data_IF_417062089790
#
_entry.id   IF_417062089790
#
_cell.length_a   1.000
_cell.length_b   1.000
_cell.length_c   1.000
_cell.angle_alpha   90.00
_cell.angle_beta   90.00
_cell.angle_gamma   90.00
#
_symmetry.space_group_name_H-M   'P 1'
#
loop_
_entity.id
_entity.type
_entity.pdbx_description
1 polymer ?
#
# COMPACT_ATOMS: atom_id res chain seq x y z
N UNK A 1 21.49 31.64 61.51
CA UNK A 1 22.29 32.07 60.66
C UNK A 1 23.36 31.23 61.09
N UNK A 2 23.55 30.75 59.65
CA UNK A 2 23.21 30.34 58.37
C UNK A 2 23.29 28.74 58.02
N UNK A 3 22.04 28.14 57.55
CA UNK A 3 21.87 26.67 56.79
C UNK A 3 23.13 27.05 55.17
N UNK A 4 23.69 26.21 55.35
CA UNK A 4 24.42 26.26 53.81
C UNK A 4 23.74 25.15 53.17
N UNK A 5 22.66 25.57 52.52
CA UNK A 5 22.08 24.66 51.27
C UNK A 5 22.92 24.30 50.03
N UNK A 6 22.84 22.88 50.04
CA UNK A 6 23.39 22.07 48.96
C UNK A 6 22.63 22.49 47.76
N UNK A 7 23.19 22.77 46.59
CA UNK A 7 22.05 22.78 45.39
C UNK A 7 21.95 21.55 44.67
N UNK A 8 20.63 21.06 45.16
CA UNK A 8 19.91 19.86 44.35
C UNK A 8 19.53 20.21 43.17
N UNK A 9 19.60 19.91 41.88
CA UNK A 9 19.28 19.66 40.41
C UNK A 9 19.64 20.56 39.16
N UNK A 10 20.59 19.23 38.31
CA UNK A 10 20.54 19.65 37.08
C UNK A 10 20.32 18.21 36.61
N UNK A 11 19.25 17.45 36.50
CA UNK A 11 19.05 16.51 35.41
C UNK A 11 19.46 16.81 34.53
N UNK A 12 20.65 16.01 33.51
CA UNK A 12 21.43 16.63 32.45
C UNK A 12 20.10 16.51 31.38
N UNK A 13 20.13 17.61 30.81
CA UNK A 13 18.58 17.82 29.81
C UNK A 13 19.47 16.48 28.61
N UNK A 14 19.07 15.20 29.04
CA UNK A 14 18.65 13.97 27.85
C UNK A 14 18.63 14.59 26.37
N UNK A 15 19.75 14.72 25.73
CA UNK A 15 19.34 15.24 24.14
C UNK A 15 18.69 14.38 24.04
N UNK A 16 17.09 14.67 23.67
CA UNK A 16 16.62 14.15 22.75
C UNK A 16 16.45 14.18 20.71
N UNK A 17 17.41 14.09 20.91
CA UNK A 17 18.03 14.52 19.51
C UNK A 17 17.52 13.32 18.62
N UNK A 18 17.62 11.77 19.06
CA UNK A 18 17.82 10.53 18.62
C UNK A 18 15.92 10.07 18.38
N UNK A 19 16.07 9.17 17.86
CA UNK A 19 14.52 8.42 16.93
C UNK A 19 14.09 8.32 18.31
N UNK A 20 12.98 7.73 18.05
CA UNK A 20 11.71 6.98 19.69
C UNK A 20 12.15 5.80 19.67
N UNK A 21 12.00 5.26 18.47
CA UNK A 21 12.57 3.56 18.69
C UNK A 21 13.76 3.02 17.50
N UNK A 22 14.78 2.55 17.46
CA UNK A 22 15.75 1.94 16.69
C UNK A 22 16.17 0.58 17.60
N UNK A 23 15.98 -0.06 16.10
CA UNK A 23 15.92 -1.25 15.98
C UNK A 23 17.53 -1.90 15.19
N UNK A 24 18.39 -1.80 15.70
CA UNK A 24 19.70 -2.72 14.84
C UNK A 24 19.96 -4.11 14.90
N UNK A 25 20.53 -4.63 13.55
CA UNK A 25 20.65 -6.16 13.35
C UNK A 25 19.83 -6.83 13.88
N UNK A 26 18.68 -6.76 14.03
CA UNK A 26 17.45 -7.82 14.77
C UNK A 26 17.08 -9.31 14.21
N UNK A 27 17.66 -10.45 15.33
CA UNK A 27 17.41 -11.52 14.74
C UNK A 27 16.73 -12.34 15.76
N UNK A 28 15.86 -12.76 15.14
CA UNK A 28 14.73 -14.18 15.78
C UNK A 28 14.57 -15.06 15.33
N UNK A 29 14.69 -16.26 16.23
CA UNK A 29 14.56 -17.78 15.38
C UNK A 29 13.12 -18.46 16.56
N UNK A 30 12.76 -19.48 16.62
CA UNK A 30 11.90 -20.47 16.94
C UNK A 30 12.43 -21.90 16.62
N UNK A 31 13.53 -22.49 17.69
CA UNK A 31 13.66 -23.16 16.80
C UNK A 31 14.99 -23.45 16.18
N UNK A 32 14.98 -24.47 14.82
CA UNK A 32 16.05 -24.13 14.44
C UNK A 32 15.33 -23.40 13.15
N UNK A 33 13.74 -22.75 12.90
CA UNK A 33 13.28 -21.59 12.19
C UNK A 33 13.82 -20.50 12.42
N UNK A 34 14.79 -19.57 11.79
CA UNK A 34 15.21 -18.36 12.01
C UNK A 34 13.72 -17.56 10.93
N UNK A 35 13.07 -16.73 11.57
CA UNK A 35 11.90 -15.67 11.59
C UNK A 35 12.31 -14.63 11.24
N UNK A 36 13.01 -13.77 11.67
CA UNK A 36 13.88 -12.39 10.99
C UNK A 36 15.21 -12.51 11.56
N UNK A 37 15.94 -11.58 10.39
CA UNK A 37 17.35 -11.59 10.05
C UNK A 37 18.15 -10.30 10.19
N UNK A 38 18.88 -10.05 10.86
CA UNK A 38 19.27 -8.26 10.20
C UNK A 38 18.25 -7.52 9.96
N UNK A 39 17.39 -7.47 10.61
CA UNK A 39 16.14 -6.28 10.82
C UNK A 39 16.59 -5.02 11.52
N UNK A 40 16.69 -3.81 10.55
CA UNK A 40 17.43 -2.64 10.89
C UNK A 40 15.92 -1.39 10.53
N UNK A 41 15.61 -0.93 11.77
CA UNK A 41 15.11 0.36 11.19
C UNK A 41 14.86 1.35 11.86
N UNK A 42 14.67 2.62 12.19
CA UNK A 42 14.69 3.63 13.43
C UNK A 42 13.18 3.96 13.10
N UNK A 43 11.97 4.52 13.79
CA UNK A 43 11.24 5.88 13.83
C UNK A 43 11.43 6.96 14.85
N UNK A 44 11.15 8.21 14.12
CA UNK A 44 11.29 9.37 14.51
C UNK A 44 10.46 9.79 15.46
N UNK A 45 10.17 10.61 16.33
CA UNK A 45 9.65 11.03 17.32
C UNK A 45 8.23 12.03 16.37
N UNK A 46 7.24 11.54 16.93
CA UNK A 46 5.87 12.30 16.18
C UNK A 46 5.57 11.60 14.65
N UNK A 47 6.21 10.78 14.48
CA UNK A 47 5.59 10.04 13.00
C UNK A 47 5.20 8.47 13.36
N UNK A 48 4.04 8.33 12.63
CA UNK A 48 3.76 6.97 12.23
C UNK A 48 4.26 5.49 10.85
N UNK A 49 4.49 4.88 11.69
CA UNK A 49 5.47 3.89 10.64
C UNK A 49 4.58 2.72 10.45
N UNK A 50 4.49 2.54 9.34
CA UNK A 50 4.00 1.25 9.16
C UNK A 50 4.68 -0.02 8.33
N UNK A 51 4.71 -0.98 9.42
CA UNK A 51 5.33 -2.22 9.00
C UNK A 51 4.43 -3.09 7.86
N UNK A 52 4.59 -3.34 6.80
CA UNK A 52 4.34 -3.94 6.07
C UNK A 52 4.89 -5.28 5.52
N UNK A 53 4.09 -6.07 4.73
CA UNK A 53 4.99 -7.23 3.71
C UNK A 53 3.81 -8.47 3.92
N UNK A 54 4.32 -9.59 3.21
CA UNK A 54 3.83 -10.38 3.11
C UNK A 54 3.08 -11.11 4.72
N UNK A 55 2.09 -12.66 4.82
CA UNK A 55 1.68 -13.28 6.26
C UNK A 55 3.32 -14.01 6.32
N UNK A 56 3.70 -14.18 7.22
CA UNK A 56 4.77 -14.65 7.68
C UNK A 56 6.04 -14.05 7.37
N UNK A 57 6.03 -12.81 7.51
CA UNK A 57 7.60 -12.14 6.77
C UNK A 57 8.15 -11.36 8.34
N UNK A 58 7.45 -11.45 9.65
CA UNK A 58 8.15 -11.61 10.79
C UNK A 58 7.54 -10.28 11.70
N UNK A 59 6.50 -9.45 11.00
CA UNK A 59 5.94 -8.15 11.39
C UNK A 59 6.06 -8.37 13.18
N UNK A 60 4.42 -9.57 13.45
CA UNK A 60 4.58 -9.50 14.36
C UNK A 60 5.52 -9.74 16.02
N UNK A 61 6.53 -10.66 15.26
CA UNK A 61 7.59 -11.35 15.72
C UNK A 61 8.91 -9.91 16.03
N UNK A 62 8.71 -8.66 14.84
CA UNK A 62 9.27 -7.42 15.46
C UNK A 62 8.66 -6.51 16.05
N UNK A 63 7.23 -6.81 16.08
CA UNK A 63 6.59 -6.04 17.04
C UNK A 63 6.41 -6.68 18.56
N UNK A 64 6.76 -7.91 18.87
CA UNK A 64 7.18 -8.99 20.30
C UNK A 64 8.62 -8.26 20.81
N UNK A 65 9.48 -8.45 19.81
CA UNK A 65 10.57 -7.71 20.04
C UNK A 65 10.86 -6.54 20.57
N UNK A 66 9.95 -5.27 20.17
CA UNK A 66 10.42 -4.08 20.53
C UNK A 66 9.27 -4.03 21.54
N UNK A 67 8.68 -4.81 22.08
CA UNK A 67 7.36 -4.69 23.19
C UNK A 67 8.12 -5.59 24.32
N UNK A 68 9.46 -5.70 24.61
CA UNK A 68 10.13 -6.30 25.28
C UNK A 68 9.65 -8.23 25.36
N UNK A 69 8.70 -8.60 24.60
CA UNK A 69 8.17 -9.73 25.45
C UNK A 69 8.80 -11.07 24.67
N UNK A 70 9.64 -10.38 24.00
CA UNK A 70 10.47 -11.54 23.18
C UNK A 70 11.55 -10.97 22.97
N UNK A 71 12.67 -12.35 23.45
CA UNK A 71 13.83 -11.66 23.83
C UNK A 71 14.85 -12.01 22.40
N UNK A 72 15.57 -11.54 21.20
CA UNK A 72 16.11 -11.65 20.12
C UNK A 72 17.53 -12.36 20.50
N UNK A 73 17.71 -12.89 19.34
CA UNK A 73 18.93 -14.03 19.59
C UNK A 73 20.00 -13.19 19.16
N UNK A 74 19.82 -12.03 18.57
CA UNK A 74 21.22 -10.84 18.28
C UNK A 74 20.77 -9.48 17.73
N UNK A 75 21.26 -8.40 17.87
CA UNK A 75 20.51 -7.32 17.63
C UNK A 75 20.63 -6.94 18.91
N UNK A 76 20.02 -5.30 19.03
CA UNK A 76 20.06 -4.39 20.20
C UNK A 76 18.22 -3.84 19.34
N UNK A 77 16.95 -3.63 20.49
CA UNK A 77 16.14 -2.48 20.07
C UNK A 77 16.01 -1.81 21.58
N UNK A 78 16.40 0.06 20.87
CA UNK A 78 16.22 1.24 21.98
C UNK A 78 15.04 1.73 21.74
N UNK A 79 14.69 2.23 23.03
CA UNK A 79 13.12 3.02 22.64
C UNK A 79 13.84 4.35 23.74
N UNK A 80 13.29 5.31 23.35
CA UNK A 80 13.95 6.76 23.66
C UNK A 80 14.99 6.50 24.25
N UNK A 81 16.57 5.88 22.99
CA UNK A 81 17.53 5.77 22.91
C UNK A 81 17.95 4.87 24.19
N UNK A 82 17.23 4.65 25.05
CA UNK A 82 17.77 3.26 26.19
C UNK A 82 17.26 2.03 25.56
N UNK A 83 18.61 0.87 25.53
CA UNK A 83 17.88 -0.47 25.53
C UNK A 83 17.42 -1.15 25.97
N UNK A 84 16.11 -2.34 25.83
CA UNK A 84 14.63 -2.16 26.23
C UNK A 84 15.49 -3.72 27.05
N UNK A 85 16.07 -4.37 26.37
CA UNK A 85 16.94 -5.97 26.82
C UNK A 85 16.88 -5.81 28.23
N UNK A 86 17.77 -4.98 28.80
CA UNK A 86 18.24 -4.50 30.20
C UNK A 86 16.85 -4.35 31.18
N UNK A 87 15.49 -4.31 30.66
CA UNK A 87 15.18 -3.53 31.66
C UNK A 87 13.95 -4.66 31.93
N UNK A 88 12.88 -4.16 33.00
CA UNK A 88 12.54 -5.23 33.37
C UNK A 88 10.96 -5.23 32.65
N UNK A 89 9.72 -6.10 32.25
CA UNK A 89 8.69 -6.11 31.55
C UNK A 89 8.03 -4.20 32.22
N UNK A 90 8.02 -3.91 33.48
CA UNK A 90 7.14 -2.97 34.00
C UNK A 90 8.37 -1.48 33.59
N UNK A 91 9.40 -1.59 33.62
CA UNK A 91 9.93 -0.32 33.00
C UNK A 91 9.75 -0.64 31.24
N UNK A 92 9.51 -1.70 30.11
CA UNK A 92 9.17 -1.55 28.99
C UNK A 92 7.91 -1.13 28.74
N UNK A 93 7.15 -1.80 29.58
CA UNK A 93 5.51 -1.27 29.67
C UNK A 93 5.53 0.90 29.80
N UNK A 94 6.27 0.75 30.63
CA UNK A 94 6.13 2.32 30.82
C UNK A 94 6.74 3.13 29.61
N UNK A 95 7.45 2.69 28.45
CA UNK A 95 8.19 3.18 27.44
C UNK A 95 7.17 2.71 26.01
N UNK A 96 6.39 1.77 26.12
CA UNK A 96 5.80 0.93 25.23
C UNK A 96 4.69 0.65 25.53
N UNK A 97 3.14 0.72 24.80
CA UNK A 97 2.36 0.62 24.63
C UNK A 97 1.83 -0.24 23.70
N UNK A 98 1.04 -1.28 23.53
CA UNK A 98 0.84 -2.44 22.69
C UNK A 98 -1.02 -2.42 22.60
N UNK A 99 -1.69 -2.41 21.46
CA UNK A 99 -2.83 -3.25 21.19
C UNK A 99 -2.90 -4.62 20.65
N UNK A 100 -3.65 -5.84 22.35
CA UNK A 100 -3.29 -7.13 21.50
C UNK A 100 -3.99 -6.99 20.18
N UNK A 101 -3.46 -7.97 19.23
CA UNK A 101 -4.20 -8.75 18.54
C UNK A 101 -6.00 -9.45 18.61
N UNK A 102 -5.93 -9.92 19.79
CA UNK A 102 -7.04 -10.96 19.75
C UNK A 102 -7.69 -10.12 21.36
N UNK A 103 -9.56 -10.26 21.16
CA UNK A 103 -10.06 -9.24 21.73
C UNK A 103 -11.06 -10.68 23.29
N UNK A 104 -10.22 -11.35 23.18
CA UNK A 104 -10.75 -12.56 24.23
C UNK A 104 -10.75 -12.34 25.08
N UNK A 105 -11.23 -11.33 26.04
CA UNK A 105 -11.58 -11.33 27.76
C UNK A 105 -12.15 -12.28 27.86
N UNK A 106 -11.99 -13.53 28.63
CA UNK A 106 -13.32 -14.53 29.60
C UNK A 106 -13.81 -14.15 30.47
N UNK A 107 -13.81 -12.74 30.65
CA UNK A 107 -14.46 -11.95 31.74
C UNK A 107 -15.65 -11.29 31.55
N UNK A 108 -16.20 -10.58 32.03
CA UNK A 108 -16.92 -9.57 31.71
C UNK A 108 -17.26 -8.24 32.38
N UNK A 109 -15.53 -7.94 31.94
CA UNK A 109 -15.19 -6.55 32.31
C UNK A 109 -16.04 -5.74 31.51
N UNK A 110 -16.19 -4.19 32.47
CA UNK A 110 -16.91 -3.05 31.65
C UNK A 110 -15.82 -2.72 30.61
N UNK A 111 -16.38 -1.78 29.94
CA UNK A 111 -15.24 -0.67 29.02
C UNK A 111 -14.22 0.07 30.35
N UNK A 112 -14.49 1.05 31.00
CA UNK A 112 -13.81 1.62 31.85
C UNK A 112 -12.58 0.33 32.92
N UNK A 113 -13.04 -0.39 33.12
CA UNK A 113 -12.22 -1.33 33.45
C UNK A 113 -10.99 -2.18 32.78
N UNK A 114 -11.94 -1.91 31.61
CA UNK A 114 -10.52 -2.61 30.65
C UNK A 114 -9.44 -1.17 30.12
N UNK A 115 -10.26 0.05 30.59
CA UNK A 115 -9.15 0.84 29.90
C UNK A 115 -8.11 1.46 31.00
N UNK A 116 -8.70 1.22 32.63
CA UNK A 116 -8.03 1.32 33.83
C UNK A 116 -6.68 -0.07 33.82
N UNK A 117 -7.20 -1.23 33.55
CA UNK A 117 -6.06 -1.94 33.03
C UNK A 117 -4.54 -1.81 32.40
N UNK A 118 -4.97 -0.57 31.90
CA UNK A 118 -3.68 0.72 30.94
C UNK A 118 -2.79 0.85 32.28
N UNK A 119 -3.39 1.20 33.68
CA UNK A 119 -2.74 1.59 34.32
C UNK A 119 -1.81 0.80 35.18
N UNK A 120 -1.80 -0.40 34.94
CA UNK A 120 -0.97 -1.67 35.54
C UNK A 120 0.17 -1.21 35.96
N UNK A 121 1.13 -1.05 34.76
CA UNK A 121 2.71 -0.09 34.88
C UNK A 121 3.01 0.89 36.17
N UNK A 122 1.82 1.65 36.26
CA UNK A 122 2.05 2.86 36.64
C UNK A 122 1.53 2.34 38.54
N UNK A 123 0.78 1.23 38.73
CA UNK A 123 0.74 0.78 40.27
C UNK A 123 1.69 -0.67 40.86
N UNK A 124 1.33 -0.44 42.07
CA UNK A 124 2.17 -1.22 42.57
C UNK A 124 0.95 -2.65 43.21
N UNK A 125 1.81 -3.57 43.73
CA UNK A 125 0.75 -4.78 44.61
C UNK A 125 -0.24 -4.10 44.40
N UNK A 126 -0.17 -3.26 46.04
CA UNK A 126 -0.99 -2.91 47.18
C UNK A 126 -1.78 -1.47 46.64
N UNK A 127 -1.07 -1.13 45.23
CA UNK A 127 -1.62 0.51 45.15
C UNK A 127 -3.02 0.40 44.55
N UNK A 128 -3.68 1.60 45.28
CA UNK A 128 -4.96 2.03 44.85
C UNK A 128 -5.17 3.09 43.17
N UNK A 129 -5.74 2.79 42.61
CA UNK A 129 -5.92 4.45 41.86
C UNK A 129 -6.05 5.48 42.02
N UNK A 130 -4.93 6.76 41.99
CA UNK A 130 -4.91 7.51 42.56
C UNK A 130 -6.09 8.89 41.57
N UNK A 131 -6.13 10.01 41.78
CA UNK A 131 -6.60 11.26 41.01
C UNK A 131 -6.11 11.00 40.04
N UNK A 132 -4.56 10.81 39.82
CA UNK A 132 -4.21 11.24 38.50
C UNK A 132 -4.51 10.02 37.58
N UNK A 133 -4.00 8.67 38.03
CA UNK A 133 -4.90 7.38 37.28
C UNK A 133 -6.10 7.52 36.39
N UNK A 134 -7.30 8.06 37.39
CA UNK A 134 -8.66 8.08 37.34
C UNK A 134 -8.73 9.71 35.80
N UNK A 135 -7.68 10.25 36.08
CA UNK A 135 -7.95 11.37 34.85
C UNK A 135 -7.46 11.12 33.76
N UNK A 136 -5.95 9.94 33.86
CA UNK A 136 -5.60 9.66 32.37
C UNK A 136 -6.87 8.57 31.98
N UNK A 137 -7.09 7.53 32.64
CA UNK A 137 -8.33 6.61 32.15
C UNK A 137 -9.19 7.69 31.61
N UNK A 138 -10.23 8.42 32.23
CA UNK A 138 -10.92 9.29 31.67
C UNK A 138 -10.25 10.35 29.96
N UNK A 139 -9.14 10.35 29.92
CA UNK A 139 -9.05 11.31 29.12
C UNK A 139 -8.23 10.67 27.97
N UNK A 140 -7.82 9.05 28.41
CA UNK A 140 -8.07 7.90 27.43
C UNK A 140 -9.30 7.66 26.75
N UNK A 141 -10.72 7.39 27.36
CA UNK A 141 -11.76 7.04 27.17
C UNK A 141 -12.35 8.15 26.21
N UNK A 142 -12.11 9.29 26.35
CA UNK A 142 -12.65 10.59 25.27
C UNK A 142 -11.75 10.83 24.31
N UNK A 143 -10.32 10.88 24.37
CA UNK A 143 -9.66 10.44 22.95
C UNK A 143 -10.31 9.37 22.64
N UNK A 144 -10.45 8.42 22.71
CA UNK A 144 -10.71 7.27 21.53
C UNK A 144 -12.07 7.38 21.73
N UNK A 145 -12.99 7.84 22.45
CA UNK A 145 -14.34 8.29 21.74
C UNK A 145 -14.93 7.10 22.27
N UNK A 146 -14.77 6.44 23.50
CA UNK A 146 -15.71 5.57 24.37
C UNK A 146 -16.22 5.63 25.65
N UNK A 147 -16.31 6.96 26.23
CA UNK A 147 -16.33 7.17 27.12
C UNK A 147 -18.35 7.04 27.46
N UNK A 148 -18.89 7.11 26.27
CA UNK A 148 -20.53 6.81 26.69
C UNK A 148 -20.71 5.37 27.11
N UNK A 149 -19.28 4.42 26.36
CA UNK A 149 -19.81 3.09 26.95
C UNK A 149 -19.21 2.44 28.20
N UNK A 150 -18.58 3.50 28.79
CA UNK A 150 -18.15 3.09 30.21
C UNK A 150 -18.46 2.01 31.16
N UNK A 151 -19.85 2.01 31.25
CA UNK A 151 -20.14 1.19 31.81
C UNK A 151 -21.21 -0.20 31.19
N UNK A 152 -21.08 -0.40 29.98
CA UNK A 152 -21.14 -1.34 29.59
C UNK A 152 -20.39 -2.37 29.01
N UNK A 153 -20.26 -3.75 29.55
CA UNK A 153 -19.49 -4.70 29.43
C UNK A 153 -19.12 -5.27 27.93
N UNK A 154 -17.47 -5.39 27.74
CA UNK A 154 -16.96 -5.14 26.93
C UNK A 154 -17.01 -5.72 25.86
N UNK A 155 -17.40 -7.22 26.46
CA UNK A 155 -18.13 -8.34 25.38
C UNK A 155 -19.39 -7.49 24.48
N UNK A 156 -19.96 -6.71 24.97
CA UNK A 156 -21.49 -6.42 24.15
C UNK A 156 -21.17 -5.59 23.30
N UNK A 157 -19.77 -5.31 22.92
CA UNK A 157 -19.59 -3.69 21.76
C UNK A 157 -19.42 -4.65 20.80
N UNK A 158 -19.04 -3.90 19.40
CA UNK A 158 -19.04 -4.20 17.94
C UNK A 158 -17.56 -4.43 17.83
N UNK A 159 -16.89 -5.37 17.02
CA UNK A 159 -15.34 -5.20 16.91
C UNK A 159 -14.06 -4.07 16.31
N UNK A 160 -15.18 -3.28 16.12
CA UNK A 160 -14.44 -1.51 15.83
C UNK A 160 -14.94 -0.80 17.39
N UNK A 161 -15.69 -0.71 18.42
CA UNK A 161 -16.10 -0.25 19.31
C UNK A 161 -14.84 -0.95 20.52
N UNK A 162 -14.69 -2.76 20.59
CA UNK A 162 -13.70 -3.29 21.18
C UNK A 162 -12.23 -2.96 20.55
N UNK A 163 -11.97 -2.61 19.75
CA UNK A 163 -10.71 -2.21 19.19
C UNK A 163 -10.14 -0.95 19.80
N UNK A 164 -11.45 0.49 19.32
CA UNK A 164 -11.14 1.92 20.27
C UNK A 164 -10.77 1.13 21.54
N UNK A 165 -11.59 0.58 22.26
CA UNK A 165 -11.26 0.53 23.65
C UNK A 165 -10.05 -0.08 23.79
N UNK A 166 -9.56 -0.88 22.93
CA UNK A 166 -8.45 -1.11 23.41
C UNK A 166 -7.18 -0.14 23.06
N UNK A 167 -7.07 0.68 22.32
CA UNK A 167 -6.45 1.61 22.23
C UNK A 167 -6.45 2.79 23.29
N UNK A 168 -7.61 2.89 23.21
CA UNK A 168 -8.20 3.52 25.13
C UNK A 168 -7.40 3.35 25.91
N UNK A 169 -6.99 1.90 26.18
CA UNK A 169 -6.62 1.02 26.96
C UNK A 169 -4.80 0.94 27.37
N UNK A 170 -4.10 1.44 26.19
CA UNK A 170 -2.87 1.35 25.40
C UNK A 170 -2.91 3.13 25.77
N UNK A 171 -3.78 3.96 25.73
CA UNK A 171 -3.26 5.63 25.42
C UNK A 171 -3.59 5.38 27.08
N UNK A 172 -4.49 5.25 27.96
CA UNK A 172 -4.24 5.22 29.43
C UNK A 172 -2.79 4.91 29.89
N UNK A 173 -1.88 4.25 29.97
CA UNK A 173 -0.36 3.38 30.17
C UNK A 173 0.57 4.84 29.29
N UNK A 174 0.01 6.08 28.98
CA UNK A 174 0.70 7.46 29.06
C UNK A 174 2.41 7.49 28.52
N UNK A 175 2.26 5.94 27.58
CA UNK A 175 3.69 5.72 26.58
C UNK A 175 4.31 6.58 26.07
N UNK A 176 5.35 6.91 25.69
CA UNK A 176 5.97 7.63 24.49
C UNK A 176 5.51 7.39 22.99
N UNK A 177 5.68 5.75 23.02
CA UNK A 177 5.86 5.19 21.87
C UNK A 177 4.33 4.11 22.41
N UNK A 178 3.35 4.02 20.90
CA UNK A 178 2.31 2.89 20.75
C UNK A 178 2.69 1.96 19.57
N UNK A 179 2.54 0.33 20.30
CA UNK A 179 2.56 -0.56 18.82
C UNK A 179 1.16 -0.72 18.60
N UNK A 180 1.09 -1.18 16.91
CA UNK A 180 -0.34 -1.55 16.53
C UNK A 180 0.21 -2.64 15.77
N UNK A 181 -0.35 -3.89 16.74
CA UNK A 181 -0.50 -5.31 15.65
C UNK A 181 -1.62 -5.58 15.11
N UNK A 182 -1.94 -5.56 13.47
CA UNK A 182 -2.81 -5.49 12.90
C UNK A 182 -4.20 -4.91 13.38
N UNK A 183 -3.80 -3.26 13.71
CA UNK A 183 -4.85 -2.56 14.06
C UNK A 183 -6.35 -2.58 13.55
N UNK A 184 -6.61 -3.30 12.02
CA UNK A 184 -7.84 -3.14 11.27
C UNK A 184 -7.99 -4.38 10.83
N UNK A 185 -7.30 -5.63 11.24
CA UNK A 185 -7.98 -6.73 10.84
C UNK A 185 -9.07 -7.11 11.38
N UNK A 186 -10.38 -7.91 11.04
CA UNK A 186 -11.41 -8.27 11.05
C UNK A 186 -12.06 -7.23 11.14
N UNK A 187 -11.96 -5.87 10.73
CA UNK A 187 -12.61 -4.46 10.75
C UNK A 187 -13.61 -4.50 9.72
N UNK A 188 -14.92 -4.02 9.44
CA UNK A 188 -15.23 -3.02 8.07
C UNK A 188 -14.28 -2.11 7.74
N UNK A 189 -14.33 -1.26 6.49
CA UNK A 189 -13.89 -0.27 5.96
C UNK A 189 -13.98 0.72 6.95
N UNK A 190 -14.95 1.38 7.06
CA UNK A 190 -15.48 2.22 8.17
C UNK A 190 -14.40 2.47 9.84
N UNK A 191 -14.44 1.12 10.05
CA UNK A 191 -14.21 0.93 11.47
C UNK A 191 -12.46 1.32 11.74
N UNK A 192 -12.09 0.21 10.00
CA UNK A 192 -10.19 0.50 9.85
C UNK A 192 -9.88 1.84 9.63
N UNK A 193 -10.93 2.38 9.41
CA UNK A 193 -10.37 4.30 8.83
C UNK A 193 -10.30 5.08 10.20
N UNK A 194 -11.56 4.83 10.67
CA UNK A 194 -11.61 5.07 11.75
C UNK A 194 -10.56 4.74 13.18
N UNK A 195 -10.12 3.71 13.15
CA UNK A 195 -9.49 3.06 13.41
C UNK A 195 -7.86 4.39 13.52
N UNK A 196 -7.21 4.27 12.15
CA UNK A 196 -6.29 4.55 11.47
C UNK A 196 -6.46 6.38 12.09
N UNK A 197 -7.47 6.98 11.42
CA UNK A 197 -7.64 8.25 11.82
C UNK A 197 -7.14 9.31 13.13
N UNK A 198 -7.82 7.93 14.24
CA UNK A 198 -7.27 8.20 15.54
C UNK A 198 -6.57 7.92 15.88
N UNK A 199 -5.36 6.76 15.05
CA UNK A 199 -4.20 7.27 15.54
C UNK A 199 -3.25 8.04 14.80
N UNK A 200 -3.40 8.97 13.81
CA UNK A 200 -3.00 9.74 13.09
C UNK A 200 -3.41 10.79 13.71
N UNK A 201 -4.39 11.08 14.26
CA UNK A 201 -5.14 12.03 15.73
C UNK A 201 -3.83 12.11 16.53
N UNK A 202 -3.40 11.11 17.20
CA UNK A 202 -2.72 10.97 18.34
C UNK A 202 -0.98 11.52 17.77
N UNK A 203 -0.63 10.77 16.95
CA UNK A 203 0.42 11.27 15.91
C UNK A 203 0.79 12.86 15.69
N UNK A 204 -0.23 13.67 15.05
CA UNK A 204 -0.19 14.84 15.63
C UNK A 204 -0.07 15.29 16.64
N UNK A 205 -0.58 14.77 18.13
CA UNK A 205 -0.60 15.43 19.20
C UNK A 205 0.76 15.42 19.80
N UNK A 206 2.14 14.49 19.02
CA UNK A 206 2.89 14.16 19.75
C UNK A 206 3.63 12.53 19.53
N UNK A 207 2.56 11.82 19.70
CA UNK A 207 3.07 10.58 19.56
C UNK A 207 3.57 9.87 18.73
N UNK A 208 4.49 8.37 19.22
CA UNK A 208 5.16 7.71 17.84
C UNK A 208 4.44 6.61 18.31
N UNK A 209 4.40 6.24 16.90
CA UNK A 209 3.55 4.97 16.56
C UNK A 209 4.30 4.45 15.37
N UNK A 210 3.88 3.05 15.79
CA UNK A 210 4.19 1.52 14.83
C UNK A 210 3.51 0.56 14.81
N UNK A 211 3.04 0.45 13.19
CA UNK A 211 1.71 -0.34 13.27
C UNK A 211 1.62 -1.10 12.27
N UNK A 212 1.66 -2.63 12.48
CA UNK A 212 1.66 -3.71 10.92
C UNK A 212 0.30 -3.97 10.57
N UNK A 213 0.27 -3.54 9.25
CA UNK A 213 -0.81 -3.06 8.52
C UNK A 213 -0.86 -4.12 7.34
N UNK A 214 -1.62 -5.09 6.85
CA UNK A 214 -1.49 -5.56 5.87
C UNK A 214 -2.22 -5.03 5.06
N UNK A 215 -3.02 -4.18 4.75
CA UNK A 215 -3.84 -3.29 3.41
C UNK A 215 -2.44 -2.05 2.83
N UNK A 216 -2.52 -2.58 2.04
CA UNK A 216 -0.94 -1.60 1.33
C UNK A 216 -1.53 -0.09 0.87
N UNK A 217 -3.19 0.13 0.80
CA UNK A 217 -3.09 1.62 0.42
C UNK A 217 -3.85 2.05 1.71
N UNK A 218 -4.26 1.29 2.80
CA UNK A 218 -4.24 2.10 4.18
C UNK A 218 -3.04 2.12 4.69
N UNK A 219 -1.94 1.69 4.46
CA UNK A 219 -0.58 2.00 5.02
C UNK A 219 -0.17 3.68 4.29
N UNK A 220 -0.10 3.17 3.14
CA UNK A 220 0.09 4.08 2.31
C UNK A 220 -0.68 5.44 2.22
N UNK A 221 -1.95 5.80 2.98
CA UNK A 221 -2.72 6.46 3.23
C UNK A 221 -2.34 7.43 4.66
N UNK A 222 -2.11 6.30 5.91
CA UNK A 222 -1.61 6.97 7.20
C UNK A 222 -0.30 6.88 7.14
N UNK A 223 0.41 6.48 7.34
CA UNK A 223 2.39 6.14 7.05
C UNK A 223 2.55 7.31 6.48
N UNK A 224 3.78 7.50 8.03
CA UNK A 224 4.45 8.69 7.25
C UNK A 224 5.70 7.72 6.97
N UNK A 225 6.08 6.91 7.40
CA UNK A 225 7.03 5.90 6.34
C UNK A 225 6.58 4.30 6.56
N UNK A 226 6.96 3.53 5.76
CA UNK A 226 6.95 2.52 5.86
C UNK A 226 8.34 1.15 5.72
N UNK A 227 8.00 0.26 6.44
CA UNK A 227 9.27 -0.64 6.37
C UNK A 227 8.20 -1.87 5.95
N UNK A 228 8.93 -2.19 4.37
CA UNK A 228 8.48 -3.58 3.85
C UNK A 228 9.26 -4.66 4.32
N UNK A 229 9.07 -5.22 5.12
CA UNK A 229 9.35 -6.77 5.52
C UNK A 229 8.83 -8.00 4.48
N UNK A 230 10.15 -8.60 3.95
CA UNK A 230 9.97 -10.07 3.13
C UNK A 230 10.77 -11.12 3.62
N UNK A 231 10.82 -12.19 3.60
CA UNK A 231 11.63 -13.62 3.49
C UNK A 231 12.22 -12.93 4.82
N UNK A 232 11.74 -12.64 6.00
CA UNK A 232 12.52 -12.31 7.45
C UNK A 232 13.68 -11.07 7.35
N UNK A 233 13.69 -10.09 6.57
CA UNK A 233 14.48 -8.87 6.34
C UNK A 233 13.80 -7.95 5.83
N UNK A 234 14.54 -6.46 6.17
CA UNK A 234 13.89 -5.14 5.64
C UNK A 234 14.27 -5.31 3.84
N UNK A 235 13.39 -4.88 3.39
CA UNK A 235 13.29 -5.14 1.43
C UNK A 235 13.69 -3.67 1.24
N UNK A 236 12.70 -3.22 1.31
CA UNK A 236 12.44 -1.06 1.24
C UNK A 236 12.05 -0.59 2.48
N UNK A 237 12.17 0.91 2.98
CA UNK A 237 12.12 1.53 3.85
C UNK A 237 12.35 3.02 3.56
N UNK A 238 10.90 3.80 3.97
CA UNK A 238 11.05 5.23 3.65
C UNK A 238 10.02 5.40 3.54
N UNK A 239 9.67 6.63 2.37
CA UNK A 239 7.78 7.05 2.42
C UNK A 239 7.61 6.06 1.29
N UNK A 240 6.13 6.19 1.63
CA UNK A 240 5.01 5.01 0.89
C UNK A 240 5.36 4.74 -0.30
N UNK A 241 5.46 6.02 -0.93
CA UNK A 241 6.07 6.63 -2.55
C UNK A 241 7.42 5.99 -2.77
N UNK A 242 8.64 5.46 -1.81
CA UNK A 242 9.26 5.39 -2.54
C UNK A 242 9.04 3.38 -2.47
N UNK A 243 8.71 3.23 -1.20
CA UNK A 243 8.57 1.92 -0.96
C UNK A 243 7.79 1.34 -2.23
N UNK A 244 6.44 1.71 -2.06
CA UNK A 244 5.62 0.69 -2.87
C UNK A 244 5.85 1.52 -4.38
N UNK A 245 6.36 0.42 -5.43
CA UNK A 245 6.59 0.32 -6.35
C UNK A 245 6.34 -0.91 -6.70
N UNK A 246 5.86 -1.31 -8.57
CA UNK A 246 5.53 -2.18 -8.84
C UNK A 246 6.55 -3.66 -8.73
N UNK A 247 8.07 -2.99 -8.65
CA UNK A 247 9.26 -4.06 -8.73
C UNK A 247 9.00 -4.14 -6.79
N UNK A 248 9.38 -3.61 -6.20
CA UNK A 248 9.64 -3.89 -5.27
C UNK A 248 8.24 -4.64 -4.23
N UNK A 249 6.78 -4.33 -4.83
CA UNK A 249 5.97 -5.44 -4.48
C UNK A 249 5.79 -6.87 -5.00
N UNK A 250 6.81 -6.92 -6.74
CA UNK A 250 6.93 -7.82 -7.15
C UNK A 250 7.33 -9.06 -6.19
N UNK A 251 8.60 -8.71 -5.76
CA UNK A 251 9.90 -9.45 -5.28
C UNK A 251 9.58 -9.57 -3.82
N UNK A 252 8.56 -8.99 -3.44
CA UNK A 252 8.37 -8.85 -1.60
C UNK A 252 7.32 -9.92 -1.54
N UNK A 253 6.05 -9.54 -2.29
CA UNK A 253 4.59 -10.47 -2.56
C UNK A 253 4.69 -11.50 -3.39
N UNK A 254 5.36 -11.99 -4.22
CA UNK A 254 4.90 -12.81 -5.42
C UNK A 254 3.88 -12.18 -6.08
N UNK A 255 3.65 -11.13 -6.28
CA UNK A 255 2.37 -10.34 -6.40
C UNK A 255 2.61 -9.34 -8.13
N UNK A 256 1.64 -9.21 -9.08
CA UNK A 256 1.75 -8.43 -10.13
C UNK A 256 1.28 -7.33 -9.83
N UNK A 257 1.56 -6.18 -9.63
CA UNK A 257 0.58 -5.29 -9.14
C UNK A 257 0.84 -3.96 -10.29
N UNK A 258 -0.12 -2.85 -10.18
CA UNK A 258 0.09 -1.83 -10.61
C UNK A 258 0.02 -0.42 -9.48
N UNK A 259 0.66 0.42 -9.43
CA UNK A 259 1.07 1.65 -8.68
C UNK A 259 0.59 2.86 -9.25
N UNK A 260 -0.17 3.31 -9.22
CA UNK A 260 -0.59 4.42 -9.28
C UNK A 260 -0.60 5.58 -8.38
N UNK A 261 -1.13 6.96 -8.66
CA UNK A 261 -1.42 7.83 -7.26
C UNK A 261 -3.00 7.58 -6.71
N UNK A 262 -3.30 7.74 -5.94
CA UNK A 262 -4.93 7.95 -5.19
C UNK A 262 -5.49 8.71 -5.98
N UNK A 263 -6.59 8.81 -5.83
CA UNK A 263 -7.55 10.35 -6.80
C UNK A 263 -7.71 10.88 -5.33
N UNK A 264 -7.30 12.60 -5.19
CA UNK A 264 -7.59 13.30 -4.00
C UNK A 264 -6.61 13.02 -3.09
N UNK A 265 -5.73 12.06 -2.96
CA UNK A 265 -4.29 12.10 -1.77
C UNK A 265 -3.00 11.68 -3.13
N UNK A 266 -2.07 12.16 -2.57
CA UNK A 266 -0.51 11.52 -3.42
C UNK A 266 0.09 10.61 -2.84
N UNK A 267 -0.83 9.83 -2.50
CA UNK A 267 -0.64 8.67 -1.57
C UNK A 267 -0.47 7.50 -3.29
N UNK A 268 0.33 6.49 -2.80
CA UNK A 268 0.47 5.65 -3.94
C UNK A 268 -1.15 4.66 -3.71
N UNK A 269 -1.73 4.25 -5.19
CA UNK A 269 -2.91 3.29 -5.56
C UNK A 269 -2.01 1.79 -5.50
N UNK A 270 -2.18 1.16 -4.53
CA UNK A 270 -1.72 -0.60 -5.52
C UNK A 270 -3.02 -1.16 -5.49
N UNK A 271 -3.21 -1.57 -6.87
CA UNK A 271 -3.82 -2.27 -7.38
C UNK A 271 -3.30 -4.07 -8.19
N UNK A 272 -4.01 -5.18 -7.23
CA UNK A 272 -3.34 -5.78 -7.70
C UNK A 272 -3.50 -6.60 -8.74
N UNK A 273 -3.22 -7.01 -9.63
CA UNK A 273 -3.31 -7.97 -11.32
C UNK A 273 -3.37 -8.92 -10.89
N UNK A 274 -4.76 -10.02 -11.76
CA UNK A 274 -4.40 -11.23 -12.04
C UNK A 274 -3.45 -11.72 -12.43
N UNK A 275 -2.91 -12.83 -11.91
CA UNK A 275 -2.26 -13.75 -12.68
C UNK A 275 -2.56 -14.48 -13.81
N UNK A 276 -2.17 -13.31 -14.94
CA UNK A 276 -2.32 -13.87 -16.66
C UNK A 276 -0.73 -14.36 -16.80
N UNK A 277 -1.01 -15.57 -17.24
CA UNK A 277 0.24 -15.90 -18.32
C UNK A 277 0.55 -14.40 -19.17
N UNK A 278 1.32 -13.96 -19.09
CA UNK A 278 1.83 -12.47 -19.85
C UNK A 278 1.69 -12.80 -21.08
N UNK A 279 1.12 -12.37 -21.62
CA UNK A 279 0.98 -12.37 -23.43
C UNK A 279 1.86 -11.86 -24.07
N UNK A 280 2.71 -11.01 -23.18
CA UNK A 280 4.52 -10.81 -24.04
C UNK A 280 4.44 -10.58 -25.11
N UNK A 281 3.06 -10.00 -25.51
CA UNK A 281 3.24 -9.29 -27.31
C UNK A 281 3.41 -7.56 -27.04
N UNK A 282 3.91 -7.31 -27.96
CA UNK A 282 3.87 -5.66 -28.62
C UNK A 282 2.67 -5.64 -29.02
N UNK A 283 1.89 -4.69 -28.62
CA UNK A 283 0.17 -4.39 -29.29
C UNK A 283 0.28 -2.49 -29.44
N UNK A 284 0.03 -2.30 -30.38
CA UNK A 284 -0.67 -1.30 -30.92
C UNK A 284 -2.11 -0.31 -31.04
N UNK A 285 -2.43 -0.18 -29.63
CA UNK A 285 -4.15 0.54 -29.86
C UNK A 285 -4.18 1.79 -30.66
N UNK A 286 -5.24 2.06 -31.73
CA UNK A 286 -5.68 2.44 -32.71
C UNK A 286 -7.49 2.91 -32.18
N UNK A 287 -7.16 4.54 -31.84
CA UNK A 287 -8.67 4.87 -31.10
C UNK A 287 -8.49 5.75 -30.21
N UNK A 288 -9.63 6.11 -29.94
CA UNK A 288 -10.04 7.68 -28.98
C UNK A 288 -10.94 7.58 -27.76
N UNK A 289 -10.67 7.99 -26.64
CA UNK A 289 -11.91 7.89 -25.68
C UNK A 289 -11.87 6.34 -25.14
N UNK A 290 -13.35 6.59 -24.29
CA UNK A 290 -13.18 5.49 -23.17
C UNK A 290 -12.90 4.55 -23.39
N UNK A 291 -13.37 3.47 -24.97
CA UNK A 291 -13.08 2.72 -25.45
C UNK A 291 -11.38 2.20 -25.53
N UNK A 292 -11.03 3.05 -26.25
CA UNK A 292 -9.43 2.95 -26.31
C UNK A 292 -8.97 2.94 -24.66
N UNK A 293 -8.55 4.03 -24.00
CA UNK A 293 -8.59 3.81 -22.86
C UNK A 293 -8.62 2.45 -22.24
N UNK A 294 -9.93 1.89 -22.09
CA UNK A 294 -9.82 0.79 -21.50
C UNK A 294 -9.68 -0.71 -22.36
N UNK A 295 -8.94 -0.40 -23.60
CA UNK A 295 -8.56 -1.81 -24.13
C UNK A 295 -7.17 -1.71 -23.69
N UNK A 296 -6.52 -0.51 -23.98
CA UNK A 296 -4.97 -0.04 -22.99
C UNK A 296 -5.16 -0.82 -22.14
N UNK A 297 -5.61 -0.32 -20.78
CA UNK A 297 -5.72 -0.90 -19.26
C UNK A 297 -5.62 -2.34 -19.48
N UNK A 298 -6.27 -2.51 -20.33
CA UNK A 298 -7.18 -4.27 -20.19
C UNK A 298 -5.42 -5.35 -20.91
N UNK A 299 -4.70 -4.48 -22.12
CA UNK A 299 -3.93 -5.21 -22.61
C UNK A 299 -2.78 -4.98 -21.57
N UNK A 300 -2.50 -4.35 -20.56
CA UNK A 300 -1.33 -3.92 -20.16
C UNK A 300 -1.57 -4.34 -19.05
N UNK A 301 -2.73 -4.75 -18.14
CA UNK A 301 -3.54 -5.90 -17.37
C UNK A 301 -2.40 -6.88 -17.53
N UNK A 302 -2.75 -7.67 -18.38
CA UNK A 302 -2.50 -8.81 -19.38
C UNK A 302 -0.63 -9.30 -19.88
N UNK A 303 0.01 -8.04 -19.25
CA UNK A 303 1.14 -7.58 -19.52
C UNK A 303 1.79 -7.60 -20.99
N UNK A 304 1.02 -7.26 -21.56
CA UNK A 304 1.49 -6.77 -22.74
C UNK A 304 1.92 -5.37 -22.96
N UNK A 305 2.99 -5.09 -24.09
CA UNK A 305 4.01 -3.65 -24.32
C UNK A 305 3.07 -3.25 -25.13
N UNK A 306 2.25 -1.85 -24.49
CA UNK A 306 1.25 -1.39 -25.34
C UNK A 306 1.67 0.04 -25.91
N UNK A 307 1.65 0.52 -27.06
CA UNK A 307 1.91 1.91 -28.15
C UNK A 307 0.61 2.16 -28.15
N UNK A 308 0.15 3.40 -27.92
CA UNK A 308 -0.99 4.15 -28.99
C UNK A 308 -0.46 4.95 -29.88
N UNK A 309 -1.61 4.93 -31.17
CA UNK A 309 -1.52 5.60 -32.57
C UNK A 309 -1.65 7.22 -32.21
N UNK A 310 -2.34 7.51 -33.07
CA UNK A 310 -2.02 8.97 -32.90
C UNK A 310 -3.45 9.48 -32.69
N UNK A 311 -3.09 10.14 -31.35
CA UNK A 311 -4.13 10.67 -29.83
C UNK A 311 -4.27 12.01 -29.71
N UNK A 312 -5.38 12.53 -29.36
CA UNK A 312 -5.42 14.28 -29.32
C UNK A 312 -4.88 14.28 -27.96
N UNK A 313 -4.15 15.08 -27.50
CA UNK A 313 -3.83 15.73 -26.22
C UNK A 313 -5.14 15.52 -25.69
N UNK A 314 -4.86 15.22 -24.39
CA UNK A 314 -5.65 15.41 -23.47
C UNK A 314 -7.09 14.47 -23.43
N UNK A 315 -7.11 13.49 -24.65
CA UNK A 315 -8.17 12.59 -24.64
C UNK A 315 -7.73 11.13 -23.72
N UNK A 316 -8.79 10.66 -23.13
CA UNK A 316 -8.65 9.84 -21.73
C UNK A 316 -7.93 8.63 -22.54
N UNK A 317 -7.81 7.89 -23.38
CA UNK A 317 -6.30 6.96 -24.25
C UNK A 317 -5.10 7.47 -23.50
N UNK A 318 -4.76 8.96 -24.37
CA UNK A 318 -3.42 9.43 -23.94
C UNK A 318 -3.43 9.64 -22.46
N UNK A 319 -4.34 9.68 -21.73
CA UNK A 319 -4.00 10.53 -20.06
C UNK A 319 -3.52 8.59 -19.52
N UNK A 320 -4.31 7.85 -19.62
CA UNK A 320 -4.53 6.39 -19.41
C UNK A 320 -3.11 5.69 -19.76
N UNK A 321 -2.57 6.09 -20.93
CA UNK A 321 -1.19 5.61 -21.63
C UNK A 321 -0.24 6.45 -20.22
N UNK A 322 -0.60 7.82 -20.37
CA UNK A 322 0.57 8.34 -19.73
C UNK A 322 0.71 7.79 -18.08
N UNK A 323 -0.33 7.35 -17.53
CA UNK A 323 -0.80 6.74 -16.10
C UNK A 323 -0.36 5.42 -16.23
N UNK A 324 0.19 4.65 -16.84
CA UNK A 324 0.18 3.12 -17.09
C UNK A 324 2.43 3.13 -18.32
N UNK A 325 2.72 4.16 -18.24
CA UNK A 325 3.86 4.05 -18.74
C UNK A 325 4.03 3.58 -19.85
N UNK A 326 3.12 3.87 -20.96
CA UNK A 326 2.84 3.43 -22.23
C UNK A 326 3.21 4.78 -23.52
N UNK A 327 4.29 3.91 -24.46
CA UNK A 327 4.11 4.72 -25.55
C UNK A 327 2.73 5.21 -26.35
N UNK A 328 2.94 6.86 -25.72
CA UNK A 328 1.63 7.15 -26.68
C UNK A 328 1.96 8.25 -28.28
N UNK A 329 1.56 8.39 -29.23
CA UNK A 329 1.55 9.66 -30.23
C UNK A 329 0.38 10.45 -30.15
N UNK A 330 1.23 11.89 -29.53
CA UNK A 330 0.06 12.39 -29.29
C UNK A 330 0.46 13.91 -30.42
N UNK A 331 -1.30 14.34 -30.55
CA UNK A 331 -0.98 15.57 -31.50
C UNK A 331 -1.64 16.44 -30.26
N UNK A 332 -1.63 17.65 -30.78
CA UNK A 332 -2.60 19.13 -30.44
C UNK A 332 -4.09 18.70 -31.14
N UNK A 333 -4.95 19.16 -29.84
CA UNK A 333 -6.28 18.37 -30.19
C UNK A 333 -6.67 19.94 -31.32
N UNK A 334 -7.43 19.09 -32.57
CA UNK A 334 -8.02 20.17 -32.89
C UNK A 334 -7.18 20.55 -34.42
N UNK A 335 -5.71 20.24 -33.98
CA UNK A 335 -5.07 20.14 -35.20
C UNK A 335 -4.76 19.39 -35.97
N UNK A 336 -4.51 19.49 -37.12
CA UNK A 336 -4.57 18.61 -38.51
C UNK A 336 -2.88 17.31 -38.08
N UNK A 337 -3.26 15.81 -38.42
CA UNK A 337 -2.54 15.04 -38.13
C UNK A 337 -1.08 15.59 -38.67
N UNK A 338 -0.04 15.88 -38.67
CA UNK A 338 0.90 15.93 -38.79
C UNK A 338 2.08 14.36 -40.02
N UNK A 339 2.94 14.21 -40.83
CA UNK A 339 2.99 13.32 -41.58
C UNK A 339 4.39 12.44 -40.43
N UNK A 340 4.77 13.27 -39.39
CA UNK A 340 5.93 12.88 -38.76
C UNK A 340 5.53 12.12 -37.57
N UNK A 341 3.92 12.46 -37.00
CA UNK A 341 3.51 11.96 -36.25
C UNK A 341 2.60 10.83 -37.01
N UNK A 342 2.25 10.80 -38.37
CA UNK A 342 1.47 9.88 -38.74
C UNK A 342 2.69 8.69 -38.91
N UNK A 343 4.21 9.02 -39.31
CA UNK A 343 4.94 7.91 -39.38
C UNK A 343 5.44 7.26 -38.40
N UNK A 344 5.73 7.71 -37.49
CA UNK A 344 5.96 7.27 -36.23
C UNK A 344 5.00 6.02 -35.32
N UNK A 345 3.66 6.70 -35.62
CA UNK A 345 2.53 5.75 -35.68
C UNK A 345 2.46 4.56 -36.49
N UNK A 346 2.75 4.66 -37.56
CA UNK A 346 2.92 3.50 -38.29
C UNK A 346 4.39 2.51 -38.12
N UNK A 347 5.34 3.10 -37.69
CA UNK A 347 6.46 2.63 -37.22
C UNK A 347 6.50 1.60 -36.27
N UNK A 348 5.21 2.13 -35.36
CA UNK A 348 4.78 1.03 -34.31
C UNK A 348 4.12 0.01 -34.58
N UNK A 349 2.90 0.45 -35.12
CA UNK A 349 2.00 -0.26 -35.47
C UNK A 349 2.15 -1.76 -36.30
N UNK A 350 3.64 -1.27 -37.22
CA UNK A 350 4.33 -2.18 -38.14
C UNK A 350 5.78 -2.94 -37.09
N UNK A 351 5.74 -2.53 -36.15
CA UNK A 351 6.51 -3.57 -35.09
C UNK A 351 5.92 -4.10 -34.24
N UNK A 352 4.20 -3.78 -34.03
CA UNK A 352 3.39 -4.37 -33.05
C UNK A 352 3.13 -6.14 -33.70
N UNK A 353 3.26 -6.97 -32.39
CA UNK A 353 2.62 -8.29 -32.66
C UNK A 353 1.07 -8.12 -33.40
N UNK A 354 0.52 -7.45 -32.71
CA UNK A 354 -1.12 -6.81 -33.30
C UNK A 354 -1.32 -5.84 -33.10
N UNK A 355 -2.14 -5.19 -34.08
CA UNK A 355 -3.18 -4.04 -34.11
C UNK A 355 -4.60 -4.26 -33.49
N UNK A 356 -4.66 -3.20 -32.84
CA UNK A 356 -6.14 -3.55 -32.13
C UNK A 356 -6.65 -2.07 -31.88
N UNK A 357 -7.96 -2.24 -32.71
CA UNK A 357 -8.84 -0.96 -33.04
C UNK A 357 -9.81 -0.93 -32.17
N UNK A 358 -10.14 0.09 -31.36
CA UNK A 358 -11.12 0.25 -29.86
C UNK A 358 -11.52 1.84 -29.87
N UNK A 359 -12.75 1.92 -30.39
CA UNK A 359 -13.15 3.51 -30.41
C UNK A 359 -13.24 4.50 -31.37
N UNK A 360 -13.64 5.81 -31.52
CA UNK A 360 -13.41 6.08 -32.68
C UNK A 360 -12.22 6.31 -33.61
N UNK A 361 -12.00 5.64 -34.72
CA UNK A 361 -10.81 5.61 -35.10
C UNK A 361 -11.35 7.76 -36.44
N UNK A 362 -10.18 8.61 -36.11
CA UNK A 362 -10.21 9.43 -36.80
C UNK A 362 -9.29 9.32 -38.20
N UNK A 363 -9.57 10.25 -39.54
CA UNK A 363 -9.20 9.79 -40.45
C UNK A 363 -7.72 9.51 -40.83
N UNK A 364 -6.97 9.81 -39.94
CA UNK A 364 -5.47 10.17 -39.92
C UNK A 364 -5.14 9.07 -39.45
N UNK A 365 -5.98 7.98 -39.08
CA UNK A 365 -5.00 6.76 -38.30
C UNK A 365 -5.09 5.47 -39.54
N UNK A 366 -5.87 6.00 -40.65
CA UNK A 366 -6.69 4.91 -41.67
C UNK A 366 -4.92 4.30 -42.00
N UNK A 367 -4.39 5.04 -42.18
CA UNK A 367 -2.42 4.81 -42.54
C UNK A 367 -1.94 4.11 -41.58
N UNK A 368 -2.10 4.08 -40.42
CA UNK A 368 -1.70 3.32 -39.18
C UNK A 368 -2.12 1.74 -39.02
N UNK A 369 -3.59 1.97 -39.51
CA UNK A 369 -4.23 0.47 -39.03
C UNK A 369 -3.92 -0.25 -40.34
N UNK A 370 -3.89 0.55 -41.66
CA UNK A 370 -2.96 -0.36 -43.04
C UNK A 370 -1.07 -0.89 -42.48
N UNK A 371 -0.62 -0.20 -41.91
CA UNK A 371 0.42 -0.81 -41.67
C UNK A 371 1.02 -1.77 -41.14
N UNK A 372 -0.18 -2.10 -39.94
CA UNK A 372 0.00 -3.34 -39.19
C UNK A 372 -0.95 -4.59 -39.44
N UNK A 373 -0.34 -5.51 -38.75
CA UNK A 373 -1.38 -6.76 -39.02
C UNK A 373 -0.57 -7.66 -38.74
N UNK A 374 -1.65 -8.60 -37.57
CA UNK A 374 -2.87 -9.22 -37.67
C UNK A 374 -4.03 -7.45 -37.05
N UNK A 375 -5.50 -7.54 -37.16
CA UNK A 375 -6.00 -7.06 -36.82
C UNK A 375 -7.08 -6.99 -35.95
N UNK A 376 -7.01 -6.42 -34.56
CA UNK A 376 -8.62 -7.02 -34.20
C UNK A 376 -9.42 -6.11 -33.69
N UNK A 377 -10.41 -5.62 -33.41
CA UNK A 377 -11.63 -4.72 -33.28
C UNK A 377 -12.22 -5.08 -32.38
N UNK A 378 -12.36 -4.17 -31.25
CA UNK A 378 -12.79 -4.47 -30.00
C UNK A 378 -14.30 -4.20 -30.19
N UNK A 379 -15.63 -4.93 -29.76
CA UNK A 379 -16.88 -4.88 -29.62
C UNK A 379 -16.89 -3.20 -28.39
N UNK A 380 -17.99 -2.25 -29.28
CA UNK A 380 -18.52 -0.95 -28.73
C UNK A 380 -20.21 -1.51 -29.09
N UNK A 381 -21.12 -0.81 -28.46
CA UNK A 381 -22.24 -0.48 -28.05
C UNK A 381 -22.61 0.03 -28.67
N UNK A 382 -21.87 0.61 -29.28
CA UNK A 382 -22.05 1.28 -30.93
C UNK A 382 -21.64 1.04 -32.00
N UNK A 383 -21.14 0.09 -32.18
CA UNK A 383 -21.03 -0.54 -33.40
C UNK A 383 -21.60 -1.49 -34.31
N UNK A 384 -22.65 -0.56 -35.20
CA UNK A 384 -23.58 -1.27 -36.30
C UNK A 384 -22.46 -1.06 -37.42
N UNK A 385 -21.35 -0.16 -37.83
CA UNK A 385 -20.68 -0.14 -38.67
C UNK A 385 -19.46 -0.37 -38.58
N UNK A 386 -18.52 -0.74 -38.48
CA UNK A 386 -17.16 -1.48 -39.54
C UNK A 386 -17.57 -2.60 -40.30
N UNK A 387 -18.13 -2.57 -41.49
CA UNK A 387 -17.30 -3.87 -42.61
C UNK A 387 -16.30 -3.88 -43.42
N UNK A 388 -15.42 -4.68 -42.71
CA UNK A 388 -14.30 -5.00 -43.54
C UNK A 388 -13.28 -6.11 -42.57
N UNK A 389 -13.53 -6.74 -42.41
CA UNK A 389 -12.34 -7.91 -42.99
C UNK A 389 -11.57 -7.85 -41.13
N UNK A 390 -12.01 -7.42 -39.81
CA UNK A 390 -11.50 -7.85 -38.93
C UNK A 390 -12.42 -8.50 -37.85
N UNK A 391 -11.37 -9.49 -36.84
CA UNK A 391 -11.87 -10.27 -35.70
C UNK A 391 -12.46 -9.55 -35.16
N UNK A 392 -13.64 -9.19 -34.91
CA UNK A 392 -14.40 -8.21 -33.52
C UNK A 392 -14.30 -9.16 -32.22
N UNK A 393 -13.71 -8.33 -31.72
CA UNK A 393 -13.37 -8.98 -30.03
C UNK A 393 -14.26 -8.75 -29.10
N UNK A 394 -14.95 -9.08 -27.98
CA UNK A 394 -15.18 -8.24 -27.20
C UNK A 394 -14.15 -7.96 -25.68
N UNK A 395 -14.21 -7.18 -25.22
CA UNK A 395 -12.72 -6.25 -24.56
C UNK A 395 -12.45 -7.42 -23.40
N UNK A 396 -13.14 -8.38 -22.55
CA UNK A 396 -12.79 -9.20 -22.05
C UNK A 396 -12.16 -10.04 -22.46
N UNK A 397 -12.46 -10.38 -23.76
CA UNK A 397 -11.42 -11.62 -24.40
C UNK A 397 -10.53 -10.93 -25.27
N UNK A 398 -10.42 -10.07 -25.02
CA UNK A 398 -8.78 -9.00 -25.74
C UNK A 398 -7.75 -9.72 -25.86
N UNK A 399 -7.32 -9.68 -24.31
CA UNK A 399 -6.17 -10.76 -24.19
C UNK A 399 -5.85 -11.93 -24.62
N UNK A 400 -6.66 -12.60 -24.72
CA UNK A 400 -6.62 -13.79 -24.81
C UNK A 400 -6.88 -14.36 -26.33
N UNK A 401 -7.55 -12.81 -27.47
CA UNK A 401 -6.93 -12.82 -28.67
C UNK A 401 -6.17 -12.43 -28.96
N UNK A 402 -5.36 -11.96 -29.06
CA UNK A 402 -4.13 -11.32 -28.51
C UNK A 402 -2.96 -12.45 -28.64
N UNK A 403 -2.97 -13.11 -27.80
CA UNK A 403 -2.54 -14.30 -27.25
C UNK A 403 -2.56 -15.13 -28.06
N UNK A 404 -3.56 -15.85 -28.69
CA UNK A 404 -3.37 -16.74 -29.65
C UNK A 404 -3.25 -16.61 -31.29
N UNK A 405 -2.71 -15.06 -31.52
CA UNK A 405 -2.15 -14.90 -32.65
C UNK A 405 -0.28 -15.30 -33.20
N UNK A 406 -0.68 -15.39 -34.38
CA UNK A 406 0.73 -16.11 -34.75
C UNK A 406 1.96 -15.67 -34.19
N UNK A 407 3.07 -15.54 -34.33
CA UNK A 407 4.22 -14.61 -33.69
C UNK A 407 4.67 -13.93 -34.94
N UNK A 408 5.19 -12.93 -34.66
CA UNK A 408 5.92 -12.18 -35.80
C UNK A 408 6.32 -12.82 -37.36
N UNK A 409 7.03 -13.63 -36.58
CA UNK A 409 8.11 -14.60 -37.70
C UNK A 409 7.25 -15.36 -38.92
N UNK A 410 6.74 -15.54 -38.80
CA UNK A 410 5.77 -16.74 -39.86
C UNK A 410 5.04 -15.96 -40.71
N UNK A 411 5.54 -14.69 -41.04
CA UNK A 411 4.37 -13.60 -42.21
C UNK A 411 5.57 -13.98 -43.42
N UNK A 412 5.21 -15.21 -44.24
CA UNK A 412 4.97 -14.89 -45.59
C UNK A 412 4.45 -15.78 -46.20
N UNK A 413 3.53 -15.82 -47.52
CA UNK A 413 3.39 -16.81 -48.90
C UNK A 413 1.54 -16.93 -48.69
N UNK A 414 1.02 -16.03 -48.72
CA UNK A 414 -0.11 -16.20 -49.77
C UNK A 414 -1.33 -14.68 -50.02
N UNK A 415 0.25 -13.73 -50.35
CA UNK A 415 -0.25 -12.58 -51.50
C UNK A 415 -0.74 -13.36 -52.46
N UNK A 416 -1.57 -13.93 -53.30
CA UNK A 416 -1.93 -13.82 -54.56
C UNK A 416 -2.12 -12.49 -55.13
N UNK A 417 -1.24 -12.29 -56.80
CA UNK A 417 -1.24 -11.04 -57.01
C UNK A 417 -2.61 -11.10 -58.00
N UNK A 418 -2.87 -9.55 -57.98
CA UNK A 418 -4.13 -9.25 -58.30
C UNK A 418 -4.10 -9.60 -59.95
N UNK A 419 -4.85 -10.18 -60.16
CA UNK A 419 -4.92 -10.48 -62.26
C UNK A 419 -5.51 -9.42 -62.82
N UNK A 420 -4.27 -8.23 -63.32
CA UNK A 420 -4.65 -7.14 -64.15
C UNK A 420 -4.71 -8.19 -65.50
N UNK A 421 -6.18 -7.97 -66.26
CA UNK A 421 -6.43 -8.12 -67.27
C UNK A 421 -7.64 -7.16 -68.12
N UNK A 422 -7.19 -6.09 -68.44
CA UNK A 422 -8.08 -5.60 -69.41
C UNK A 422 -8.35 -6.59 -70.80
N UNK A 423 -9.74 -6.63 -71.41
CA UNK A 423 -10.14 -6.69 -72.41
C UNK A 423 -11.46 -5.97 -72.10
#
# INVERSE_FOLDING_TARGET
MSEQTAPEGSDPERDRSGPMLDVSDLAVSFGDQSVVSGVEFSVDRGSLVGLVGPNGAGKTTVLRAVKGTLDPDAGTVRVDGEPIQSKSAKAVSRLVASTPQGTALSFDFSVRQTVEMGRTPHLGRFDRMDDGDRRAVETAMERASVAQFADRPFTSLSGGERQRVLLARALAQETPALLLDEPTASLDINHAVRTLELVRALVDDGKTAVAAIHDLNLAARYCDELVLLAGGGVRAAGRPADVLTSDTLRDAFDAETLVTTQPGTDAPLVTPLAEQESVARRVHVVGTGTPAAAAVSKLVGAGCRVSIGVVPAGDTAAERAADLDCEAVTVPAFAGIDDAARQRAADLAAAADAVVIAGETGDGNSAVIEAGSPRLAVETDESAYTSNAHDTVPIAALPAAVASLPPAGERDVTRSPAQSTTD
#
